data_IF_805078862811
#
_entry.id   IF_805078862811
#
_cell.length_a   1.000
_cell.length_b   1.000
_cell.length_c   1.000
_cell.angle_alpha   90.00
_cell.angle_beta   90.00
_cell.angle_gamma   90.00
#
_symmetry.space_group_name_H-M   'P 1'
#
loop_
_entity.id
_entity.type
_entity.pdbx_description
1 polymer ?
#
# COMPACT_ATOMS: atom_id res chain seq x y z
N UNK A 1 1.23 5.51 -12.75
CA UNK A 1 1.59 3.99 -12.03
C UNK A 1 3.22 4.24 -11.96
N UNK A 2 3.96 4.91 -12.65
CA UNK A 2 5.41 4.77 -12.23
C UNK A 2 6.15 5.74 -12.24
N UNK A 3 5.37 7.07 -12.08
CA UNK A 3 5.99 8.61 -11.47
C UNK A 3 5.68 7.91 -9.70
N UNK A 4 4.82 7.57 -9.12
CA UNK A 4 4.22 7.18 -7.97
C UNK A 4 5.11 5.84 -7.67
N UNK A 5 5.82 4.73 -8.30
CA UNK A 5 6.35 3.73 -8.00
C UNK A 5 8.30 4.04 -7.58
N UNK A 6 8.29 5.58 -8.13
CA UNK A 6 9.56 6.16 -7.45
C UNK A 6 9.52 6.45 -5.89
N UNK A 7 8.38 6.73 -5.06
CA UNK A 7 8.13 7.05 -3.86
C UNK A 7 8.57 5.71 -2.87
N UNK A 8 9.44 6.05 -2.24
CA UNK A 8 9.81 4.97 -1.18
C UNK A 8 8.38 4.74 -0.30
N UNK A 9 8.08 3.68 0.49
CA UNK A 9 6.90 3.04 1.49
C UNK A 9 5.83 3.35 1.03
N UNK A 10 5.41 3.15 -0.46
CA UNK A 10 4.47 3.82 -1.51
C UNK A 10 4.07 2.41 -2.38
N UNK A 11 2.89 2.17 -2.16
CA UNK A 11 2.64 1.56 -3.02
C UNK A 11 1.14 1.33 -3.75
N UNK A 12 1.03 1.53 -5.22
CA UNK A 12 -0.60 1.50 -5.30
C UNK A 12 -1.10 0.48 -5.57
N UNK A 13 -2.90 0.04 -5.80
CA UNK A 13 -3.29 -0.96 -5.93
C UNK A 13 -4.87 -0.81 -6.70
N UNK A 14 -5.61 -1.39 -7.00
CA UNK A 14 -6.75 -0.92 -7.39
C UNK A 14 -6.95 -0.93 -9.15
N UNK A 15 -8.22 -0.91 -8.95
CA UNK A 15 -9.02 -0.93 -10.35
C UNK A 15 -8.39 0.20 -11.22
N UNK A 16 -7.93 1.16 -10.91
CA UNK A 16 -7.18 2.19 -11.86
C UNK A 16 -6.02 1.79 -12.47
N UNK A 17 -5.64 1.22 -11.65
CA UNK A 17 -3.84 0.56 -11.69
C UNK A 17 -3.35 -0.50 -12.11
N UNK A 18 -4.55 -1.89 -11.57
CA UNK A 18 -3.76 -3.28 -12.01
C UNK A 18 -5.41 -4.23 -12.81
N UNK A 19 -6.35 -3.36 -12.97
CA UNK A 19 -7.42 -3.62 -13.75
C UNK A 19 -8.73 -3.51 -12.91
N UNK A 20 -10.00 -3.99 -13.63
CA UNK A 20 -11.34 -3.35 -13.23
C UNK A 20 -11.57 -5.07 -12.66
N UNK A 21 -12.65 -4.94 -11.60
CA UNK A 21 -13.27 -6.00 -10.90
C UNK A 21 -13.12 -6.12 -9.56
N UNK A 22 -13.87 -6.31 -9.08
CA UNK A 22 -13.65 -6.89 -7.43
C UNK A 22 -12.15 -7.93 -7.03
N UNK A 23 -12.37 -8.80 -7.85
CA UNK A 23 -11.05 -9.99 -7.21
C UNK A 23 -10.23 -9.23 -7.91
N UNK A 24 -9.83 -8.59 -9.22
CA UNK A 24 -8.73 -8.32 -9.22
C UNK A 24 -8.14 -6.62 -8.36
N UNK A 25 -9.25 -6.13 -8.06
CA UNK A 25 -8.88 -5.06 -6.66
C UNK A 25 -8.27 -5.37 -5.84
N UNK A 26 -8.95 -6.52 -4.99
CA UNK A 26 -8.83 -7.51 -3.85
C UNK A 26 -6.84 -8.11 -3.94
N UNK A 27 -7.02 -8.79 -5.14
CA UNK A 27 -5.73 -9.80 -5.31
C UNK A 27 -4.47 -8.36 -5.45
N UNK A 28 -4.95 -7.09 -6.04
CA UNK A 28 -3.49 -6.12 -6.46
C UNK A 28 -3.68 -5.54 -4.49
N UNK A 29 -4.44 -5.21 -3.84
CA UNK A 29 -4.68 -4.62 -2.72
C UNK A 29 -3.74 -5.69 -1.75
N UNK A 30 -3.78 -6.91 -1.35
CA UNK A 30 -3.36 -8.27 -1.00
C UNK A 30 -1.40 -8.02 -1.56
N UNK A 31 -1.13 -7.88 -2.47
CA UNK A 31 0.03 -7.62 -3.41
C UNK A 31 0.42 -6.67 -2.68
N UNK A 32 -0.22 -5.60 -2.99
CA UNK A 32 0.35 -4.17 -2.14
C UNK A 32 0.98 -4.36 -1.05
N UNK A 33 0.19 -4.96 0.10
CA UNK A 33 0.34 -4.66 1.30
C UNK A 33 1.58 -5.78 1.75
N UNK A 34 1.63 -6.71 1.31
CA UNK A 34 2.25 -8.09 1.16
C UNK A 34 3.82 -7.30 1.09
N UNK A 35 4.02 -6.49 0.17
CA UNK A 35 4.98 -5.86 -0.73
C UNK A 35 5.44 -4.63 0.85
N UNK A 36 4.34 -4.12 1.40
CA UNK A 36 4.69 -3.09 2.28
C UNK A 36 5.06 -3.91 3.78
N UNK A 37 4.38 -4.77 4.08
CA UNK A 37 4.77 -5.56 5.37
C UNK A 37 6.17 -5.90 5.07
N UNK A 38 6.36 -6.40 3.89
CA UNK A 38 8.11 -7.55 3.67
C UNK A 38 9.38 -6.31 3.92
N UNK A 39 8.74 -5.24 3.29
CA UNK A 39 9.36 -3.86 3.76
C UNK A 39 10.07 -3.25 4.93
N UNK A 40 8.88 -3.16 5.64
CA UNK A 40 8.95 -2.99 7.05
C UNK A 40 9.26 -4.12 7.67
N UNK A 41 9.40 -4.83 7.52
CA UNK A 41 9.65 -6.52 8.47
C UNK A 41 11.52 -6.25 8.21
N UNK A 42 11.62 -6.11 6.63
CA UNK A 42 13.53 -5.92 6.59
C UNK A 42 14.38 -4.76 6.98
N UNK A 43 13.35 -3.72 7.31
CA UNK A 43 13.76 -2.36 7.78
C UNK A 43 12.74 -1.87 8.61
N UNK A 44 12.50 -2.27 9.78
CA UNK A 44 12.05 -1.40 10.52
C UNK A 44 12.44 0.06 11.41
N UNK A 45 11.85 0.94 10.47
CA UNK A 45 11.77 2.22 10.67
C UNK A 45 10.68 2.57 10.96
N UNK A 46 10.77 3.23 12.70
CA UNK A 46 9.61 3.08 13.55
C UNK A 46 9.26 4.60 12.90
N UNK A 47 7.85 4.59 12.78
CA UNK A 47 6.82 5.56 11.98
C UNK A 47 6.31 5.78 13.54
N UNK A 48 6.55 7.19 14.00
CA UNK A 48 5.36 7.83 15.26
C UNK A 48 4.24 7.97 14.23
N UNK A 49 3.15 7.78 14.46
CA UNK A 49 1.92 7.13 14.07
C UNK A 49 1.21 8.59 14.29
N UNK A 50 0.74 8.63 12.56
CA UNK A 50 -0.43 9.79 12.93
C UNK A 50 -1.60 9.47 13.79
N UNK A 51 -1.73 9.85 14.63
CA UNK A 51 -3.37 10.12 15.54
C UNK A 51 -4.19 9.55 14.72
N UNK A 52 -5.03 8.76 14.56
CA UNK A 52 -6.29 9.13 14.12
C UNK A 52 -7.65 9.23 14.70
N UNK A 53 -7.66 10.73 14.84
CA UNK A 53 -8.79 11.16 15.58
C UNK A 53 -9.79 11.80 13.92
N UNK A 54 -10.22 10.97 13.94
CA UNK A 54 -11.24 11.02 12.82
C UNK A 54 -12.41 10.06 13.17
N UNK A 55 -12.75 9.78 13.83
CA UNK A 55 -14.40 9.03 14.24
C UNK A 55 -14.84 9.51 15.66
N UNK A 56 -15.59 10.43 15.47
CA UNK A 56 -16.69 11.26 16.86
C UNK A 56 -17.57 11.61 15.64
#
# INVERSE_FOLDING_TARGET
RDEVAKLPALRVCGAVYDGVGIPACIASAHRAADEIAREIIATPTRVRGTGSEAGQ
#
